data_IF_957385617702
#
_entry.id   IF_957385617702
#
_cell.length_a   1.000
_cell.length_b   1.000
_cell.length_c   1.000
_cell.angle_alpha   90.00
_cell.angle_beta   90.00
_cell.angle_gamma   90.00
#
_symmetry.space_group_name_H-M   'P 1'
#
loop_
_entity.id
_entity.type
_entity.pdbx_description
1 polymer ?
#
# COMPACT_ATOMS: atom_id res chain seq x y z
N UNK A 1 -0.81 -15.71 -2.08
CA UNK A 1 -1.99 -14.62 -0.37
C UNK A 1 -3.18 -14.44 -1.16
N UNK A 2 -4.16 -14.81 -0.04
CA UNK A 2 -5.43 -14.48 -0.67
C UNK A 2 -6.40 -13.72 0.54
N UNK A 3 -7.03 -12.46 0.54
CA UNK A 3 -8.27 -12.19 1.09
C UNK A 3 -9.43 -12.36 0.51
N UNK A 4 -10.45 -12.12 0.64
CA UNK A 4 -11.56 -12.86 0.50
C UNK A 4 -12.84 -12.32 1.79
N UNK A 5 -13.34 -10.76 1.95
CA UNK A 5 -14.38 -10.65 2.75
C UNK A 5 -15.88 -9.77 1.79
N UNK A 6 -16.75 -10.88 2.11
CA UNK A 6 -17.61 -10.20 1.61
C UNK A 6 -17.92 -8.88 1.25
N UNK A 7 -17.36 -8.40 2.85
CA UNK A 7 -17.18 -6.59 2.36
C UNK A 7 -16.03 -5.98 3.20
N UNK A 8 -15.37 -5.32 2.41
CA UNK A 8 -13.83 -4.73 2.86
C UNK A 8 -14.46 -3.53 3.41
N UNK A 9 -13.70 -3.38 5.10
CA UNK A 9 -13.71 -2.21 5.43
C UNK A 9 -12.49 -1.42 5.53
N UNK A 10 -12.70 -0.11 6.37
CA UNK A 10 -11.52 0.73 6.74
C UNK A 10 -11.08 0.53 8.49
N UNK A 11 -9.82 0.18 8.04
CA UNK A 11 -9.51 0.60 10.00
C UNK A 11 -9.19 1.93 10.44
N UNK A 12 -9.45 2.40 9.84
CA UNK A 12 -8.38 4.12 10.72
C UNK A 12 -9.13 5.31 9.51
N UNK A 13 -9.38 6.17 10.34
CA UNK A 13 -9.74 7.52 9.83
C UNK A 13 -9.20 8.30 8.82
N UNK A 14 -8.45 8.04 8.21
CA UNK A 14 -7.81 8.31 7.32
C UNK A 14 -8.21 9.32 5.69
N UNK A 15 -7.37 10.42 5.40
CA UNK A 15 -7.52 11.54 4.45
C UNK A 15 -7.10 10.95 3.20
N UNK A 16 -7.37 10.52 1.77
CA UNK A 16 -8.16 10.02 1.58
C UNK A 16 -8.46 8.25 2.61
N UNK A 17 -10.11 7.69 2.66
CA UNK A 17 -10.07 6.67 3.06
C UNK A 17 -9.15 5.63 2.24
N UNK A 18 -8.93 4.70 2.46
CA UNK A 18 -8.27 3.45 2.38
C UNK A 18 -8.50 1.87 2.83
N UNK A 19 -8.45 0.99 1.63
CA UNK A 19 -8.13 -0.23 2.39
C UNK A 19 -6.89 -0.90 2.20
N UNK A 20 -6.19 -1.44 3.07
CA UNK A 20 -4.46 -1.65 3.08
C UNK A 20 -5.06 -3.62 3.33
N UNK A 21 -4.89 -4.12 2.13
CA UNK A 21 -4.60 -5.64 2.17
C UNK A 21 -3.12 -5.96 2.09
N UNK A 22 -2.83 -7.20 2.69
CA UNK A 22 -1.30 -7.89 2.57
C UNK A 22 -0.30 -7.06 3.19
N UNK A 23 -1.24 -5.95 4.32
CA UNK A 23 -0.06 -5.52 5.53
C UNK A 23 0.63 -6.25 5.92
N UNK A 24 2.34 -5.55 5.75
CA UNK A 24 3.47 -6.51 5.84
C UNK A 24 4.11 -5.29 7.25
N UNK A 25 4.06 -6.27 8.09
CA UNK A 25 4.39 -5.56 9.77
C UNK A 25 5.90 -6.04 9.97
N UNK A 26 6.85 -5.62 9.68
CA UNK A 26 8.57 -6.09 10.17
C UNK A 26 8.93 -6.55 11.81
N UNK A 27 8.07 -5.57 12.52
CA UNK A 27 8.22 -5.85 13.92
C UNK A 27 7.13 -7.33 14.15
N UNK A 28 6.47 -7.54 13.32
CA UNK A 28 5.85 -9.02 14.07
C UNK A 28 6.53 -10.22 13.69
N UNK A 29 7.09 -9.86 12.96
CA UNK A 29 8.48 -10.87 12.21
C UNK A 29 9.81 -11.03 12.95
N UNK A 30 10.06 -9.77 13.94
CA UNK A 30 10.85 -9.74 14.79
C UNK A 30 12.13 -8.88 13.74
N UNK A 31 11.56 -8.17 12.86
CA UNK A 31 12.88 -7.49 11.59
C UNK A 31 12.61 -6.16 12.09
N UNK A 32 13.79 -5.80 12.25
CA UNK A 32 13.94 -4.21 12.02
C UNK A 32 12.87 -3.28 11.41
N UNK A 33 13.03 -2.00 11.05
CA UNK A 33 12.64 -1.06 10.24
C UNK A 33 13.40 -1.20 8.91
N UNK A 34 13.03 -1.16 7.56
CA UNK A 34 13.18 -1.19 6.37
C UNK A 34 13.99 0.28 5.36
N UNK A 35 14.96 0.77 5.17
CA UNK A 35 15.35 1.78 4.02
C UNK A 35 14.56 1.36 2.84
N UNK A 36 13.66 1.78 2.58
CA UNK A 36 12.78 2.03 1.29
C UNK A 36 13.72 2.96 0.01
N UNK A 37 13.97 3.99 0.53
CA UNK A 37 14.74 4.88 -0.51
C UNK A 37 15.35 4.22 -1.41
N UNK A 38 15.12 4.69 -2.80
CA UNK A 38 15.93 4.39 -4.08
C UNK A 38 16.02 2.20 -4.55
N UNK A 39 14.78 1.88 -3.56
CA UNK A 39 14.77 0.24 -3.91
C UNK A 39 13.48 0.40 -5.07
N UNK A 40 13.71 -1.01 -5.41
CA UNK A 40 12.87 -1.30 -6.74
C UNK A 40 12.05 -1.93 -6.03
N UNK A 41 10.57 -1.37 -6.18
CA UNK A 41 9.33 -2.63 -5.67
C UNK A 41 8.74 -3.11 -7.22
N UNK A 42 8.55 -4.24 -6.59
CA UNK A 42 8.27 -5.75 -8.02
C UNK A 42 6.80 -6.03 -7.07
N UNK A 43 5.86 -5.95 -7.75
CA UNK A 43 4.32 -6.82 -7.18
C UNK A 43 3.36 -7.07 -8.13
N UNK A 44 3.10 -8.71 -8.06
CA UNK A 44 2.34 -9.20 -9.20
C UNK A 44 0.82 -9.43 -8.60
N UNK A 45 -0.12 -8.52 -8.88
CA UNK A 45 -1.30 -8.51 -8.47
C UNK A 45 -2.63 -9.03 -9.32
N UNK A 46 -3.75 -9.91 -8.73
CA UNK A 46 -4.54 -10.67 -9.58
C UNK A 46 -6.27 -10.52 -8.56
N UNK A 47 -6.62 -9.65 -9.71
CA UNK A 47 -8.15 -10.16 -8.80
C UNK A 47 -9.11 -10.80 -9.83
N UNK A 48 -10.04 -11.47 -8.33
CA UNK A 48 -10.94 -12.52 -9.15
C UNK A 48 -12.37 -11.61 -8.96
N UNK A 49 -12.53 -11.54 -10.07
CA UNK A 49 -14.42 -10.36 -9.73
C UNK A 49 -14.13 -9.88 -8.73
N UNK A 50 -12.72 -8.93 -9.14
CA UNK A 50 -12.34 -7.46 -8.06
C UNK A 50 -13.97 -6.19 -8.46
N UNK A 51 -14.13 -5.76 -7.24
CA UNK A 51 -14.79 -4.48 -7.81
C UNK A 51 -14.24 -3.55 -7.11
N UNK A 52 -13.72 -2.60 -7.33
CA UNK A 52 -13.00 -1.58 -7.09
C UNK A 52 -13.41 -0.35 -6.52
N UNK A 53 -14.93 -0.27 -7.53
CA UNK A 53 -15.84 0.70 -7.15
C UNK A 53 -14.89 2.17 -7.19
N UNK A 54 -14.11 2.60 -8.35
CA UNK A 54 -13.11 3.77 -8.39
C UNK A 54 -12.10 3.80 -8.24
N UNK A 55 -11.79 3.22 -6.82
CA UNK A 55 -10.37 2.89 -6.09
C UNK A 55 -9.27 2.63 -6.72
N UNK A 56 -8.11 3.13 -7.04
CA UNK A 56 -6.36 2.85 -7.49
C UNK A 56 -5.93 2.21 -6.44
N UNK A 57 -5.10 1.29 -7.01
CA UNK A 57 -4.22 0.79 -6.22
C UNK A 57 -2.78 1.06 -6.37
N UNK A 58 -1.99 1.38 -4.89
CA UNK A 58 -0.92 2.00 -4.78
C UNK A 58 -0.08 1.24 -3.71
N UNK A 59 1.29 1.80 -3.35
CA UNK A 59 1.84 1.32 -2.14
C UNK A 59 2.30 1.88 -1.60
N UNK A 60 2.42 1.83 -0.47
CA UNK A 60 2.29 2.67 0.99
C UNK A 60 3.11 2.03 2.01
N UNK A 61 3.64 3.17 2.77
CA UNK A 61 4.84 3.18 3.56
C UNK A 61 4.00 3.69 4.80
N UNK A 62 4.51 3.34 6.47
CA UNK A 62 4.30 3.48 7.50
C UNK A 62 5.70 3.61 8.22
N UNK A 63 5.79 4.60 8.94
CA UNK A 63 6.56 4.93 10.29
C UNK A 63 6.35 5.61 11.49
N UNK A 64 6.57 5.48 12.77
CA UNK A 64 6.21 6.53 13.45
C UNK A 64 4.80 7.20 13.62
N UNK A 65 3.57 6.07 13.43
CA UNK A 65 2.57 6.87 13.33
C UNK A 65 1.70 7.40 12.20
N UNK A 66 2.90 7.64 11.15
CA UNK A 66 2.85 8.70 9.79
C UNK A 66 2.67 7.50 8.23
N UNK A 67 1.88 7.79 7.69
CA UNK A 67 1.40 7.25 6.58
C UNK A 67 1.31 7.69 5.35
N UNK A 68 2.10 7.18 4.43
CA UNK A 68 1.98 7.66 2.83
C UNK A 68 1.72 7.04 2.22
N UNK A 69 0.91 7.41 0.59
CA UNK A 69 0.70 6.28 -0.42
C UNK A 69 1.35 6.89 -1.75
N UNK A 70 2.15 5.91 -2.26
CA UNK A 70 2.62 6.49 -3.48
C UNK A 70 1.79 6.45 -4.39
N UNK A 71 1.11 7.63 -4.97
CA UNK A 71 -0.06 8.17 -5.80
C UNK A 71 0.42 8.39 -7.34
N UNK A 72 1.72 8.56 -7.10
CA UNK A 72 2.78 8.67 -8.69
C UNK A 72 3.14 7.36 -9.63
N UNK A 73 2.83 6.27 -8.96
CA UNK A 73 2.94 4.89 -9.39
C UNK A 73 2.17 3.73 -9.22
N UNK A 74 0.41 4.43 -9.75
CA UNK A 74 -0.78 2.95 -9.81
C UNK A 74 0.26 1.80 -9.81
N UNK A 75 -0.59 1.12 -9.31
CA UNK A 75 0.00 -0.63 -9.59
C UNK A 75 -1.42 -1.19 -10.11
N UNK A 76 -0.79 -1.80 -11.35
CA UNK A 76 -1.98 -2.95 -11.87
C UNK A 76 -2.74 -4.20 -11.13
N UNK A 77 -3.73 -4.14 -11.37
CA UNK A 77 -4.23 -5.77 -10.88
C UNK A 77 -5.08 -6.09 -11.93
N UNK A 78 -4.57 -7.54 -12.08
CA UNK A 78 -4.91 -8.05 -13.82
C UNK A 78 -6.15 -8.79 -13.42
N UNK A 79 -7.27 -9.09 -14.21
CA UNK A 79 -8.75 -9.60 -13.70
C UNK A 79 -8.50 -11.51 -14.16
N UNK A 80 -8.62 -11.63 -12.87
CA UNK A 80 -8.47 -13.65 -13.33
C UNK A 80 -7.71 -14.14 -13.93
N UNK A 81 -6.33 -13.64 -14.07
CA UNK A 81 -5.19 -14.15 -14.84
C UNK A 81 -4.05 -13.05 -13.75
N UNK A 82 -2.73 -14.09 -13.84
CA UNK A 82 -1.60 -13.29 -13.40
C UNK A 82 -0.78 -12.58 -15.23
N UNK A 83 -0.12 -11.30 -14.41
CA UNK A 83 0.40 -10.38 -15.86
C UNK A 83 1.86 -10.21 -15.26
N UNK A 84 2.00 -9.65 -15.83
CA UNK A 84 3.87 -8.85 -15.53
C UNK A 84 3.59 -8.12 -14.19
N UNK A 85 4.33 -8.14 -13.42
CA UNK A 85 4.62 -7.64 -12.05
C UNK A 85 4.59 -5.90 -12.42
N UNK A 86 4.14 -5.08 -11.50
CA UNK A 86 4.27 -3.75 -11.59
C UNK A 86 5.69 -3.54 -11.07
N UNK A 87 6.72 -2.59 -11.60
CA UNK A 87 7.50 -2.43 -11.27
C UNK A 87 7.88 -0.89 -11.06
N UNK A 88 8.26 0.01 -9.78
CA UNK A 88 8.76 1.22 -9.56
C UNK A 88 9.72 1.54 -8.88
N UNK A 89 10.94 2.78 -8.80
CA UNK A 89 11.60 3.15 -7.71
C UNK A 89 10.69 3.62 -6.78
N UNK A 90 11.29 3.44 -5.56
CA UNK A 90 10.73 4.48 -4.75
C UNK A 90 11.71 5.72 -4.59
N UNK A 91 10.97 6.97 -4.55
CA UNK A 91 11.56 8.04 -4.67
C UNK A 91 10.63 8.86 -3.67
N UNK A 92 11.55 9.67 -2.64
CA UNK A 92 11.46 10.14 -1.95
C UNK A 92 10.82 11.90 -2.13
N UNK A 93 9.98 12.10 -3.19
CA UNK A 93 8.93 13.35 -3.74
C UNK A 93 8.27 13.24 -3.33
N UNK A 94 8.17 13.94 -2.24
CA UNK A 94 6.60 14.54 -1.56
C UNK A 94 5.13 14.72 -3.10
N UNK A 95 5.56 14.91 -4.03
CA UNK A 95 4.64 15.50 -5.09
C UNK A 95 4.04 14.17 -5.83
N UNK A 96 4.71 13.20 -5.79
CA UNK A 96 4.27 11.64 -6.04
C UNK A 96 3.28 10.92 -4.69
N UNK A 97 3.56 11.21 -3.36
CA UNK A 97 2.99 11.00 -2.48
C UNK A 97 1.45 11.40 -2.16
N UNK A 98 1.09 11.02 -1.23
CA UNK A 98 -0.14 11.26 0.15
C UNK A 98 -0.03 10.97 1.45
N UNK A 99 0.31 11.51 2.45
CA UNK A 99 0.14 11.65 3.87
C UNK A 99 -1.16 11.59 3.77
N UNK A 100 -1.63 10.77 4.23
CA UNK A 100 -3.71 10.22 4.49
C UNK A 100 -3.33 9.95 5.93
N UNK A 101 -3.02 9.55 6.87
CA UNK A 101 -2.80 9.16 7.88
C UNK A 101 -1.45 9.89 8.83
N UNK A 102 -2.57 10.24 10.14
CA UNK A 102 -1.04 11.03 11.19
C UNK A 102 -1.43 10.16 12.59
N UNK A 103 -1.31 9.35 13.29
CA UNK A 103 -1.78 8.58 14.59
C UNK A 103 -2.01 10.70 15.78
N UNK A 104 -0.55 11.53 15.83
CA UNK A 104 -0.49 12.09 16.55
C UNK A 104 0.24 13.40 15.87
N UNK A 105 -0.09 14.50 15.68
CA UNK A 105 0.61 15.75 14.38
C UNK A 105 1.95 16.04 15.15
N UNK A 106 2.18 16.06 16.10
CA UNK A 106 3.60 15.94 17.58
C UNK A 106 4.55 15.38 17.17
N UNK A 107 4.30 13.97 16.34
CA UNK A 107 5.19 13.36 16.12
C UNK A 107 5.06 12.46 14.45
N UNK A 108 4.51 13.42 14.15
CA UNK A 108 4.46 13.73 12.29
C UNK A 108 5.90 13.03 11.61
N UNK A 109 5.82 12.76 10.91
CA UNK A 109 6.97 12.06 9.94
C UNK A 109 7.13 12.76 8.61
N UNK A 110 8.08 13.41 7.79
CA UNK A 110 8.34 13.47 6.43
C UNK A 110 8.13 11.54 5.45
N UNK A 111 8.44 12.26 4.45
CA UNK A 111 8.23 10.93 3.75
C UNK A 111 9.89 10.98 3.57
N UNK A 112 10.76 10.90 3.74
CA UNK A 112 12.01 10.56 3.84
C UNK A 112 12.61 9.92 5.06
N UNK A 113 12.15 10.48 5.93
CA UNK A 113 12.24 10.01 7.71
C UNK A 113 11.06 8.23 7.47
N UNK A 114 10.34 8.54 6.90
CA UNK A 114 9.34 7.24 6.77
C UNK A 114 9.95 6.11 5.22
N UNK A 115 10.33 6.56 4.44
CA UNK A 115 11.27 5.58 3.85
C UNK A 115 12.26 5.14 4.15
N UNK A 116 13.33 5.98 5.02
CA UNK A 116 14.43 5.40 5.33
C UNK A 116 14.07 4.64 6.67
N UNK A 117 13.22 4.34 7.52
CA UNK A 117 12.95 3.86 8.49
C UNK A 117 11.60 2.85 8.83
N UNK A 118 11.07 2.44 7.50
CA UNK A 118 9.30 1.98 7.36
C UNK A 118 9.22 0.65 8.04
N UNK A 119 8.36 0.51 9.28
CA UNK A 119 8.04 -0.33 9.89
C UNK A 119 7.17 -0.95 9.12
N UNK A 120 6.46 -0.85 8.92
CA UNK A 120 4.90 -1.47 8.02
C UNK A 120 4.96 -0.78 6.26
N UNK A 121 4.91 -1.40 5.37
CA UNK A 121 4.40 -1.44 4.08
C UNK A 121 3.33 -2.17 3.39
N UNK A 122 3.32 -1.92 2.26
CA UNK A 122 2.57 -3.14 1.83
C UNK A 122 1.78 -2.41 0.09
N UNK A 123 0.56 -2.88 -0.11
CA UNK A 123 -0.84 -2.10 -1.00
C UNK A 123 -1.72 -1.64 -0.42
N UNK A 124 -2.67 -0.47 -1.17
CA UNK A 124 -3.59 -0.07 -0.56
C UNK A 124 -4.29 0.57 -1.87
N UNK A 125 -5.91 0.28 -1.50
CA UNK A 125 -6.74 0.37 -2.48
C UNK A 125 -7.61 1.98 -2.08
N UNK A 126 -8.04 2.94 -2.67
CA UNK A 126 -7.90 4.20 -2.19
C UNK A 126 -8.72 4.66 -3.51
N UNK A 127 -9.95 5.70 -2.84
CA UNK A 127 -10.89 6.47 -3.34
C UNK A 127 -11.99 5.96 -4.30
N UNK A 128 -12.18 4.42 -3.34
CA UNK A 128 -13.64 3.82 -3.37
C UNK A 128 -14.87 4.73 -3.16
N UNK A 129 -15.71 4.69 -3.67
CA UNK A 129 -17.26 4.97 -3.48
C UNK A 129 -17.89 4.27 -2.80
N UNK A 130 -17.94 2.90 -3.09
CA UNK A 130 -19.05 1.79 -2.44
C UNK A 130 -17.84 0.74 -2.30
N UNK A 131 -17.89 -0.11 -1.22
CA UNK A 131 -17.42 -1.60 -0.59
C UNK A 131 -16.69 -2.10 -1.49
N UNK A 132 -15.36 -2.43 -1.42
CA UNK A 132 -14.97 -3.25 -2.26
C UNK A 132 -15.30 -4.54 -2.28
N UNK A 133 -15.86 -5.41 -3.31
CA UNK A 133 -15.98 -7.01 -3.37
C UNK A 133 -15.33 -7.53 -4.12
N UNK A 134 -15.00 -9.00 -4.11
CA UNK A 134 -14.46 -9.67 -5.02
C UNK A 134 -13.20 -10.13 -3.98
N UNK A 135 -11.75 -11.15 -5.06
CA UNK A 135 -10.67 -11.82 -4.39
C UNK A 135 -9.76 -10.87 -4.85
N UNK A 136 -8.84 -10.71 -4.01
CA UNK A 136 -7.68 -9.78 -4.50
C UNK A 136 -6.29 -11.13 -4.31
N UNK A 137 -5.24 -11.22 -5.07
CA UNK A 137 -4.52 -11.92 -4.92
C UNK A 137 -2.94 -11.62 -4.94
N UNK A 138 -1.89 -11.60 -4.30
CA UNK A 138 -0.46 -11.36 -4.71
C UNK A 138 0.23 -12.83 -4.94
N UNK A 139 0.95 -12.34 -6.25
CA UNK A 139 1.24 -13.48 -6.86
C UNK A 139 3.25 -13.43 -6.32
N UNK A 140 4.11 -12.15 -6.32
CA UNK A 140 5.27 -11.91 -5.67
C UNK A 140 4.92 -10.77 -5.62
N UNK A 141 6.11 -10.31 -4.45
CA UNK A 141 6.23 -8.97 -4.23
C UNK A 141 8.09 -8.96 -3.37
N UNK A 142 8.56 -7.82 -4.03
CA UNK A 142 9.99 -8.11 -4.17
C UNK A 142 10.35 -6.78 -4.07
N UNK A 143 11.25 -6.62 -3.09
CA UNK A 143 12.03 -5.12 -2.95
C UNK A 143 13.67 -5.29 -3.25
N UNK A 144 14.21 -4.70 -3.94
CA UNK A 144 15.36 -4.97 -4.49
C UNK A 144 15.83 -3.30 -4.40
#
# INVERSE_FOLDING_TARGET
>A
MWADHTRWSTDAPEKPISILPFILYRNWVGEPPIDLRETEISVQLRGDGLKLNGAACYFWAHTRGTRWHCKGQPLKIADGCWDEPSRFTVESDESAWNRSWVRDPTIMADLDTVLAAAGSYGISLVGFHHEVSGKLAMGSFEIR
#
